data_IF_179756677901
#
_entry.id   IF_179756677901
#
_cell.length_a   1.000
_cell.length_b   1.000
_cell.length_c   1.000
_cell.angle_alpha   90.00
_cell.angle_beta   90.00
_cell.angle_gamma   90.00
#
_symmetry.space_group_name_H-M   'P 1'
#
loop_
_entity.id
_entity.type
_entity.pdbx_description
1 polymer ?
#
# COMPACT_ATOMS: atom_id res chain seq x y z
N UNK A 1 18.55 10.54 16.15
CA UNK A 1 17.31 11.24 16.38
C UNK A 1 16.62 9.84 16.37
N UNK A 2 15.80 9.10 17.45
CA UNK A 2 14.86 7.91 17.56
C UNK A 2 13.99 7.93 16.16
N UNK A 3 13.67 6.98 15.66
CA UNK A 3 13.08 7.13 14.40
C UNK A 3 11.34 7.18 14.96
N UNK A 4 10.69 8.16 14.40
CA UNK A 4 9.71 8.53 14.92
C UNK A 4 8.36 7.93 14.61
N UNK A 5 8.65 6.73 14.11
CA UNK A 5 7.34 5.41 13.97
C UNK A 5 7.63 4.30 15.14
N UNK A 6 8.47 4.99 16.45
CA UNK A 6 9.07 4.03 17.24
C UNK A 6 7.80 4.47 18.29
N UNK A 7 7.32 5.42 18.56
CA UNK A 7 6.85 6.16 19.58
C UNK A 7 5.44 6.63 19.45
N UNK A 8 4.94 6.97 18.15
CA UNK A 8 3.66 6.69 17.43
C UNK A 8 2.81 6.19 17.93
N UNK A 9 1.66 6.68 18.34
CA UNK A 9 0.13 5.85 18.46
C UNK A 9 -0.39 5.10 17.66
N UNK A 10 -0.90 4.14 17.23
CA UNK A 10 -1.49 3.19 16.53
C UNK A 10 -2.34 4.26 15.47
N UNK A 11 -3.27 4.93 16.93
CA UNK A 11 -4.71 6.26 16.53
C UNK A 11 -4.07 6.92 15.43
N UNK A 12 -3.20 7.88 15.51
CA UNK A 12 -2.41 8.65 15.05
C UNK A 12 -2.06 8.07 13.54
N UNK A 13 -1.23 6.82 13.53
CA UNK A 13 -1.21 6.45 12.74
C UNK A 13 -2.08 5.82 11.19
N UNK A 14 -3.56 4.93 11.99
CA UNK A 14 -4.05 4.91 11.27
C UNK A 14 -5.04 5.77 10.75
N UNK A 15 -5.07 6.90 11.25
CA UNK A 15 -5.43 8.33 10.74
C UNK A 15 -4.84 8.95 9.66
N UNK A 16 -3.75 9.00 9.75
CA UNK A 16 -2.59 9.22 8.59
C UNK A 16 -2.83 8.21 7.86
N UNK A 17 -2.52 7.33 7.84
CA UNK A 17 -2.78 5.73 6.56
C UNK A 17 -4.39 5.83 6.08
N UNK A 18 -5.28 6.43 6.62
CA UNK A 18 -6.31 6.85 5.99
C UNK A 18 -6.77 8.07 4.93
N UNK A 19 -5.75 8.98 5.07
CA UNK A 19 -5.70 10.26 4.34
C UNK A 19 -5.69 9.65 2.71
N UNK A 20 -6.73 10.74 2.12
CA UNK A 20 -6.28 10.88 0.52
C UNK A 20 -5.24 10.73 -0.15
N UNK A 21 -4.08 11.61 0.65
CA UNK A 21 -3.19 11.95 -0.27
C UNK A 21 -1.64 10.57 0.47
N UNK A 22 -2.21 9.86 1.47
CA UNK A 22 -1.38 8.84 1.21
C UNK A 22 -1.42 7.54 0.57
N UNK A 23 -0.84 8.06 -0.70
CA UNK A 23 -0.86 6.81 -2.01
C UNK A 23 -0.06 5.64 -1.46
N UNK A 24 -0.27 5.06 -1.12
CA UNK A 24 1.03 3.81 -1.03
C UNK A 24 0.74 2.77 -2.31
N UNK A 25 0.00 2.50 -2.60
CA UNK A 25 -0.64 1.43 -3.48
C UNK A 25 -0.15 1.88 -5.22
N UNK A 26 -0.59 3.44 -5.07
CA UNK A 26 -0.37 4.33 -6.47
C UNK A 26 1.04 4.07 -6.53
N UNK A 27 2.25 4.65 -5.85
CA UNK A 27 3.16 4.72 -5.35
C UNK A 27 4.19 3.05 -5.96
N UNK A 28 3.53 2.34 -5.01
CA UNK A 28 3.72 0.83 -4.95
C UNK A 28 3.83 0.15 -7.18
N UNK A 29 2.47 0.21 -7.22
CA UNK A 29 2.20 0.24 -8.82
C UNK A 29 3.14 0.73 -9.46
N UNK A 30 3.46 2.43 -9.42
CA UNK A 30 5.03 3.31 -10.80
C UNK A 30 5.99 2.56 -10.11
N UNK A 31 6.39 2.08 -8.74
CA UNK A 31 7.74 1.64 -8.57
C UNK A 31 8.10 0.17 -9.49
N UNK A 32 6.70 -0.55 -9.07
CA UNK A 32 6.87 -2.43 -9.86
C UNK A 32 6.66 -1.94 -11.31
N UNK A 33 6.39 -1.36 -11.94
CA UNK A 33 6.34 -0.78 -13.82
C UNK A 33 7.76 -0.29 -13.81
N UNK A 34 8.31 0.55 -13.32
CA UNK A 34 10.01 0.80 -13.28
C UNK A 34 10.66 -0.17 -13.20
N UNK A 35 10.57 -1.21 -12.26
CA UNK A 35 11.18 -2.67 -12.26
C UNK A 35 10.84 -3.64 -13.19
N UNK A 36 10.24 -3.19 -14.49
CA UNK A 36 9.33 -3.94 -15.38
C UNK A 36 8.53 -5.19 -15.23
N UNK A 37 7.24 -4.96 -14.21
CA UNK A 37 6.65 -5.64 -13.73
C UNK A 37 5.34 -4.87 -13.79
N UNK A 38 4.36 -5.60 -14.12
CA UNK A 38 2.80 -4.78 -14.26
C UNK A 38 1.77 -5.68 -13.90
N UNK A 39 0.87 -4.72 -12.86
CA UNK A 39 -0.02 -5.20 -12.16
C UNK A 39 -0.97 -5.99 -13.29
N UNK A 40 -1.40 -7.11 -12.86
CA UNK A 40 -2.17 -8.16 -13.69
C UNK A 40 -3.58 -8.42 -12.51
N UNK A 41 -3.64 -8.25 -11.53
CA UNK A 41 -4.65 -8.48 -10.69
C UNK A 41 -4.53 -7.67 -9.40
N UNK A 42 -5.69 -7.10 -9.28
CA UNK A 42 -5.84 -6.28 -8.09
C UNK A 42 -7.33 -6.91 -7.31
N UNK A 43 -7.22 -6.92 -5.54
CA UNK A 43 -8.53 -7.24 -5.34
C UNK A 43 -8.22 -6.71 -4.00
N UNK A 44 -9.93 -6.26 -3.42
CA UNK A 44 -10.10 -5.84 -2.00
C UNK A 44 -10.88 -6.51 -1.47
N UNK A 45 -10.86 -7.22 0.07
CA UNK A 45 -11.81 -7.94 0.78
C UNK A 45 -11.88 -6.81 1.80
N UNK A 46 -13.25 -6.43 2.57
CA UNK A 46 -13.08 -5.49 3.88
C UNK A 46 -12.85 -6.92 4.93
N UNK A 47 -12.56 -5.93 6.26
CA UNK A 47 -12.54 -6.97 7.28
C UNK A 47 -13.42 -5.81 7.83
N UNK A 48 -13.59 -6.97 9.45
CA UNK A 48 -14.59 -6.36 10.59
C UNK A 48 -14.43 -5.25 11.08
N UNK A 49 -13.02 -4.88 11.16
CA UNK A 49 -12.48 -3.35 11.43
C UNK A 49 -12.94 -2.26 11.15
N UNK A 50 -12.87 -2.66 9.60
CA UNK A 50 -13.29 -1.25 8.62
C UNK A 50 -11.94 -1.14 7.54
N UNK A 51 -11.02 -2.03 8.10
CA UNK A 51 -9.94 -1.98 7.06
C UNK A 51 -10.42 -2.65 5.69
N UNK A 52 -8.99 -2.74 4.50
CA UNK A 52 -9.55 -4.27 4.14
C UNK A 52 -8.06 -4.59 3.73
N UNK A 53 -8.15 -5.81 3.61
CA UNK A 53 -6.81 -6.64 2.92
C UNK A 53 -7.07 -6.26 1.02
N UNK A 54 -5.84 -5.57 0.79
CA UNK A 54 -5.75 -5.34 -0.38
C UNK A 54 -4.85 -6.39 -1.23
N UNK A 55 -5.09 -7.63 -1.87
CA UNK A 55 -4.09 -8.14 -2.52
C UNK A 55 -4.02 -7.07 -4.48
N UNK A 56 -2.50 -7.37 -4.70
CA UNK A 56 -1.81 -6.83 -5.66
C UNK A 56 -1.32 -8.12 -6.17
N UNK A 57 -1.13 -8.55 -7.79
CA UNK A 57 -0.63 -9.57 -8.29
C UNK A 57 0.10 -8.98 -9.47
N UNK A 58 1.48 -9.03 -9.61
CA UNK A 58 1.97 -8.89 -10.46
C UNK A 58 2.65 -9.60 -10.97
N UNK A 59 2.89 -9.37 -12.25
CA UNK A 59 3.49 -9.98 -13.84
C UNK A 59 5.07 -9.45 -14.13
N UNK A 60 6.18 -10.12 -14.65
CA UNK A 60 7.36 -9.84 -15.00
C UNK A 60 7.05 -9.36 -16.77
N UNK A 61 7.02 -8.22 -17.08
CA UNK A 61 7.11 -7.52 -18.42
C UNK A 61 8.66 -8.44 -19.56
N UNK A 62 7.74 -9.46 -20.46
CA UNK A 62 8.60 -10.28 -21.04
C UNK A 62 9.34 -9.09 -22.25
N UNK A 63 10.65 -9.86 -22.22
CA UNK A 63 11.33 -8.94 -23.49
C UNK A 63 11.25 -9.47 -24.50
#
# INVERSE_FOLDING_TARGET
MPNPWEEISLDDYEKHMSLDSVRQLQALDSIMEEIGYSLIFQESCPLPNGKALVRLDFERNEV
#
